data_IF_674875721851
#
_entry.id   IF_674875721851
#
_cell.length_a   1.000
_cell.length_b   1.000
_cell.length_c   1.000
_cell.angle_alpha   90.00
_cell.angle_beta   90.00
_cell.angle_gamma   90.00
#
_symmetry.space_group_name_H-M   'P 1'
#
loop_
_entity.id
_entity.type
_entity.pdbx_description
1 polymer ?
#
# COMPACT_ATOMS: atom_id res chain seq x y z
N UNK A 1 19.84 -5.14 -17.22
CA UNK A 1 18.19 -5.73 -17.49
C UNK A 1 17.99 -5.71 -16.04
N UNK A 2 16.34 -5.18 -16.02
CA UNK A 2 15.98 -5.01 -14.67
C UNK A 2 15.44 -7.16 -15.07
N UNK A 3 15.20 -7.50 -13.23
CA UNK A 3 14.61 -9.02 -12.93
C UNK A 3 13.08 -8.44 -13.02
N UNK A 4 12.20 -9.64 -13.39
CA UNK A 4 11.10 -9.73 -13.46
C UNK A 4 10.46 -9.77 -12.13
N UNK A 5 9.01 -9.05 -12.16
CA UNK A 5 8.48 -9.14 -10.98
C UNK A 5 8.14 -10.56 -10.41
N UNK A 6 7.81 -11.14 -8.90
CA UNK A 6 7.55 -12.25 -8.66
C UNK A 6 6.53 -11.83 -7.55
N UNK A 7 4.85 -12.59 -7.36
CA UNK A 7 5.03 -12.64 -5.64
C UNK A 7 3.34 -11.90 -5.97
N UNK A 8 2.96 -11.23 -4.82
CA UNK A 8 2.01 -10.63 -4.42
C UNK A 8 1.77 -8.80 -4.47
N UNK A 9 1.77 -8.19 -5.59
CA UNK A 9 1.46 -6.37 -5.53
C UNK A 9 0.24 -6.15 -5.29
N UNK A 10 0.42 -5.67 -3.90
CA UNK A 10 -1.65 -4.79 -3.70
C UNK A 10 -1.61 -3.59 -4.07
N UNK A 11 -2.50 -3.10 -4.87
CA UNK A 11 -3.02 -1.84 -4.99
C UNK A 11 -3.59 -1.40 -3.89
N UNK A 12 -2.89 -0.52 -2.99
CA UNK A 12 -3.67 0.20 -1.97
C UNK A 12 -4.49 0.94 -2.13
N UNK A 13 -5.81 1.16 -1.28
CA UNK A 13 -6.77 2.41 -1.74
C UNK A 13 -5.80 3.39 -0.91
N UNK A 14 -6.10 4.67 -1.90
CA UNK A 14 -5.84 6.08 -1.22
C UNK A 14 -6.89 6.27 -0.21
N UNK A 15 -6.78 6.57 1.05
CA UNK A 15 -7.55 6.61 2.00
C UNK A 15 -7.60 8.21 1.81
N UNK A 16 -8.79 8.98 2.44
CA UNK A 16 -8.95 10.44 2.38
C UNK A 16 -10.08 10.46 3.66
N UNK A 17 -9.04 12.14 4.38
CA UNK A 17 -10.11 12.35 5.91
C UNK A 17 -11.46 12.63 5.30
N UNK A 18 -12.76 13.23 6.17
CA UNK A 18 -13.76 13.51 5.71
C UNK A 18 -13.60 15.08 5.38
N UNK A 19 -12.60 15.62 5.41
CA UNK A 19 -11.81 17.13 4.12
C UNK A 19 -11.31 16.68 2.90
N UNK A 20 -11.31 15.73 2.27
CA UNK A 20 -11.11 15.13 1.23
C UNK A 20 -9.92 15.02 0.99
N UNK A 21 -8.95 15.60 2.16
CA UNK A 21 -7.51 15.70 2.29
C UNK A 21 -6.98 13.98 2.47
N UNK A 22 -6.00 13.28 1.64
CA UNK A 22 -4.85 12.76 1.85
C UNK A 22 -4.81 11.93 3.26
N UNK A 23 -5.30 10.77 3.37
CA UNK A 23 -5.37 10.39 5.11
C UNK A 23 -3.58 9.80 5.20
N UNK A 24 -2.60 10.70 5.38
CA UNK A 24 -1.38 10.13 5.57
C UNK A 24 -1.08 9.05 6.71
N UNK A 25 -1.88 9.21 7.60
CA UNK A 25 -1.68 8.27 8.98
C UNK A 25 -2.46 6.70 8.48
N UNK A 26 -3.35 6.74 7.90
CA UNK A 26 -4.28 5.91 7.37
C UNK A 26 -3.46 5.22 6.69
N UNK A 27 -3.03 5.95 5.31
CA UNK A 27 -1.74 4.86 4.08
C UNK A 27 -0.83 4.37 4.84
N UNK A 28 -0.08 5.21 6.30
CA UNK A 28 0.53 4.46 6.48
C UNK A 28 0.49 2.82 7.14
N UNK A 29 -0.96 3.06 7.57
CA UNK A 29 -1.55 1.47 8.36
C UNK A 29 -1.66 0.65 7.42
N UNK A 30 -2.12 1.08 5.95
CA UNK A 30 -2.75 0.12 5.13
C UNK A 30 -1.30 -0.55 4.42
N UNK A 31 0.27 0.71 4.22
CA UNK A 31 1.06 0.25 3.86
C UNK A 31 1.40 -1.14 4.91
N UNK A 32 1.45 -0.82 5.86
CA UNK A 32 2.28 -1.68 7.45
C UNK A 32 1.69 -2.78 7.25
N UNK A 33 0.04 -3.40 7.05
CA UNK A 33 -0.62 -4.39 6.76
C UNK A 33 -0.07 -5.12 5.83
N UNK A 34 -0.06 -4.16 4.26
CA UNK A 34 0.07 -5.16 3.20
C UNK A 34 1.52 -5.98 3.46
N UNK A 35 2.54 -5.24 4.16
CA UNK A 35 3.58 -5.52 4.15
C UNK A 35 4.04 -6.80 5.39
N UNK A 36 3.10 -6.62 6.42
CA UNK A 36 2.87 -7.35 7.62
C UNK A 36 2.21 -8.75 6.77
N UNK A 37 1.45 -8.96 6.15
CA UNK A 37 0.54 -10.16 5.29
C UNK A 37 1.38 -10.84 4.38
N UNK A 38 2.91 -10.13 3.77
CA UNK A 38 3.89 -10.76 3.02
C UNK A 38 3.64 -10.64 1.63
N UNK A 39 3.10 -9.38 1.09
CA UNK A 39 2.88 -8.69 -0.06
C UNK A 39 4.49 -8.46 -0.50
N UNK A 40 4.56 -8.76 -2.07
CA UNK A 40 5.93 -8.87 -2.64
C UNK A 40 6.60 -7.05 -2.79
N UNK A 41 5.13 -6.52 -2.99
CA UNK A 41 5.37 -5.17 -3.34
C UNK A 41 3.92 -4.54 -3.49
N UNK A 42 4.20 -3.30 -4.27
CA UNK A 42 2.86 -2.29 -4.20
C UNK A 42 2.29 -1.83 -5.38
#
# INVERSE_FOLDING_TARGET
MSEPFRGVYTIPSTPFNARGQLDEEGLRRIIDFCVGCGAHGL
#
